data_IF_001768484336
#
_entry.id   IF_001768484336
#
_cell.length_a   1.000
_cell.length_b   1.000
_cell.length_c   1.000
_cell.angle_alpha   90.00
_cell.angle_beta   90.00
_cell.angle_gamma   90.00
#
_symmetry.space_group_name_H-M   'P 1'
#
loop_
_entity.id
_entity.type
_entity.pdbx_description
1 polymer ?
#
# COMPACT_ATOMS: atom_id res chain seq x y z
N UNK A 1 -10.01 -11.52 6.72
CA UNK A 1 -9.72 -10.40 6.62
C UNK A 1 -10.22 -9.77 4.88
N UNK A 2 -9.35 -10.34 3.79
CA UNK A 2 -9.41 -10.26 2.54
C UNK A 2 -10.82 -10.12 1.61
N UNK A 3 -11.65 -11.24 2.27
CA UNK A 3 -12.72 -11.61 0.89
C UNK A 3 -13.21 -10.46 0.93
N UNK A 4 -13.58 -9.39 1.70
CA UNK A 4 -14.43 -8.25 0.79
C UNK A 4 -14.26 -7.51 0.12
N UNK A 5 -12.64 -7.25 0.08
CA UNK A 5 -11.79 -6.70 -1.07
C UNK A 5 -11.62 -7.31 -2.26
N UNK A 6 -11.46 -8.77 -2.00
CA UNK A 6 -11.51 -9.68 -3.28
C UNK A 6 -12.71 -9.55 -3.55
N UNK A 7 -13.82 -8.98 -2.97
CA UNK A 7 -15.24 -9.25 -3.89
C UNK A 7 -15.49 -8.21 -4.63
N UNK A 8 -15.33 -7.46 -3.80
CA UNK A 8 -15.12 -5.77 -4.57
C UNK A 8 -14.33 -5.74 -5.91
N UNK A 9 -13.07 -6.30 -5.88
CA UNK A 9 -12.19 -6.26 -6.81
C UNK A 9 -12.75 -7.27 -8.13
N UNK A 10 -13.10 -8.35 -7.90
CA UNK A 10 -14.40 -9.17 -8.21
C UNK A 10 -15.19 -8.51 -9.47
N UNK A 11 -16.22 -8.16 -8.75
CA UNK A 11 -17.14 -7.20 -9.34
C UNK A 11 -16.87 -5.89 -9.49
N UNK A 12 -15.42 -5.44 -9.97
CA UNK A 12 -14.64 -4.19 -10.06
C UNK A 12 -15.35 -2.97 -9.92
N UNK A 13 -15.86 -2.98 -8.50
CA UNK A 13 -16.45 -1.79 -7.73
C UNK A 13 -14.90 -1.10 -7.20
N UNK A 14 -13.99 -0.69 -7.95
CA UNK A 14 -12.75 0.39 -7.81
C UNK A 14 -12.90 1.08 -6.59
N UNK A 15 -13.92 2.17 -6.34
CA UNK A 15 -14.04 2.41 -5.16
C UNK A 15 -14.35 1.84 -3.99
N UNK A 16 -15.06 0.89 -4.27
CA UNK A 16 -15.35 0.66 -2.59
C UNK A 16 -14.19 -0.73 -2.51
N UNK A 17 -13.52 -1.23 -3.32
CA UNK A 17 -12.18 -2.15 -2.90
C UNK A 17 -11.27 -0.80 -2.63
N UNK A 18 -10.77 0.29 -3.27
CA UNK A 18 -9.87 1.23 -2.61
C UNK A 18 -10.54 1.24 -1.19
N UNK A 19 -11.60 1.86 -0.99
CA UNK A 19 -11.94 2.19 0.46
C UNK A 19 -11.51 1.00 1.59
N UNK A 20 -12.33 -0.21 1.13
CA UNK A 20 -11.55 -1.60 1.39
C UNK A 20 -10.44 -1.52 2.06
N UNK A 21 -9.44 -1.69 0.86
CA UNK A 21 -7.77 -1.65 0.58
C UNK A 21 -7.28 -0.36 2.33
N UNK A 22 -8.15 0.86 1.76
CA UNK A 22 -7.28 1.63 2.79
C UNK A 22 -7.94 1.77 4.24
N UNK A 23 -9.34 0.49 4.95
CA UNK A 23 -9.58 0.39 5.98
C UNK A 23 -8.83 -0.74 6.36
N UNK A 24 -8.10 -1.63 5.71
CA UNK A 24 -7.25 -3.24 6.30
C UNK A 24 -5.92 -2.19 6.30
N UNK A 25 -5.30 -1.33 5.48
CA UNK A 25 -4.36 -1.16 5.57
C UNK A 25 -4.20 -0.19 7.02
N UNK A 26 -4.79 0.70 7.53
CA UNK A 26 -5.08 1.56 8.62
C UNK A 26 -4.93 0.65 9.50
N UNK A 27 -5.86 -0.33 9.65
CA UNK A 27 -6.13 -1.69 10.67
C UNK A 27 -4.82 -2.30 10.79
N UNK A 28 -3.91 -2.65 9.76
CA UNK A 28 -2.30 -2.99 9.95
C UNK A 28 -1.37 -1.88 10.67
N UNK A 29 -1.38 -0.36 9.94
CA UNK A 29 -0.75 0.47 10.65
C UNK A 29 -0.88 0.82 12.04
N UNK A 30 -2.19 0.87 12.57
CA UNK A 30 -2.98 1.06 14.07
C UNK A 30 -2.13 -0.28 15.22
N UNK A 31 -2.31 -1.63 14.39
CA UNK A 31 -2.00 -2.41 15.60
C UNK A 31 -0.43 -2.68 15.69
N UNK A 32 0.48 -1.93 14.48
CA UNK A 32 1.79 -1.90 14.55
C UNK A 32 2.17 -0.76 15.52
N UNK A 33 1.55 0.18 15.35
CA UNK A 33 1.95 1.48 16.52
C UNK A 33 1.51 0.82 17.61
N UNK A 34 0.43 0.46 17.81
CA UNK A 34 0.18 -0.16 19.57
C UNK A 34 1.30 -1.36 20.00
N UNK A 35 1.53 -1.98 19.13
CA UNK A 35 2.67 -2.94 19.45
C UNK A 35 3.85 -2.66 19.83
N UNK A 36 4.26 -1.40 19.02
CA UNK A 36 5.62 -0.66 18.90
C UNK A 36 5.77 0.00 20.62
N UNK A 37 4.56 0.59 20.81
CA UNK A 37 4.47 1.14 21.97
C UNK A 37 4.65 0.53 23.43
N UNK A 38 4.04 -0.46 23.46
CA UNK A 38 4.23 -1.94 24.36
C UNK A 38 5.11 -2.69 24.51
N UNK A 39 6.27 -2.12 23.58
CA UNK A 39 7.52 -2.93 23.70
C UNK A 39 8.66 -2.45 24.60
N UNK A 40 8.85 -3.05 25.53
CA UNK A 40 9.06 -2.54 26.88
C UNK A 40 11.09 -2.86 26.73
N UNK A 41 10.89 -3.65 25.30
CA UNK A 41 12.43 -4.22 25.42
C UNK A 41 13.29 -3.22 24.52
N UNK A 42 14.47 -3.41 24.84
CA UNK A 42 15.16 -2.17 23.63
C UNK A 42 15.87 -3.10 22.45
N UNK A 43 14.50 -4.05 21.55
CA UNK A 43 15.44 -4.40 20.30
C UNK A 43 15.78 -3.82 19.53
N UNK A 44 16.65 -3.55 18.46
CA UNK A 44 16.82 -2.87 17.85
C UNK A 44 15.50 -2.91 16.87
N UNK A 45 15.48 -1.45 16.85
CA UNK A 45 13.76 -1.71 15.60
C UNK A 45 13.83 -2.46 14.75
N UNK A 46 12.96 -3.16 14.62
CA UNK A 46 13.00 -3.91 13.35
C UNK A 46 12.91 -3.35 11.65
N UNK A 47 13.39 -3.34 11.25
CA UNK A 47 13.89 -2.51 10.21
C UNK A 47 12.05 -2.18 9.38
N UNK A 48 11.36 -3.13 9.51
CA UNK A 48 9.92 -2.79 9.32
C UNK A 48 9.31 -2.51 10.26
N UNK A 49 7.95 -1.55 10.40
CA UNK A 49 6.81 -1.31 11.37
C UNK A 49 5.85 -2.63 10.93
N UNK A 50 5.93 -3.05 10.58
CA UNK A 50 4.93 -4.46 9.92
C UNK A 50 5.96 -5.32 10.59
N UNK A 51 5.10 -6.40 11.63
CA UNK A 51 5.17 -8.03 11.59
C UNK A 51 5.35 -8.93 10.30
N UNK A 52 5.77 -10.04 10.31
CA UNK A 52 5.54 -11.16 9.38
C UNK A 52 4.15 -11.28 8.71
N UNK A 53 3.11 -11.12 9.40
CA UNK A 53 1.93 -11.47 9.32
C UNK A 53 1.27 -10.37 8.38
N UNK A 54 1.45 -8.69 9.02
CA UNK A 54 0.99 -7.63 8.06
C UNK A 54 1.36 -7.33 6.96
N UNK A 55 3.09 -7.83 6.56
CA UNK A 55 3.55 -8.04 5.59
C UNK A 55 2.85 -8.81 4.48
N UNK A 56 3.05 -9.89 4.83
CA UNK A 56 2.03 -10.86 4.40
C UNK A 56 0.66 -10.73 3.90
N UNK A 57 0.00 -10.12 4.84
CA UNK A 57 -1.53 -9.19 4.31
C UNK A 57 -1.42 -7.93 3.42
N UNK A 58 -0.33 -7.26 3.32
CA UNK A 58 0.33 -6.62 2.35
C UNK A 58 0.65 -6.81 0.98
N UNK A 59 1.60 -8.02 1.02
CA UNK A 59 1.64 -8.84 -0.44
C UNK A 59 0.11 -9.78 -0.70
N UNK A 60 -0.67 -10.02 -0.25
CA UNK A 60 -2.23 -10.75 -0.88
C UNK A 60 -3.06 -9.34 -0.87
N UNK A 61 -3.06 -8.48 -0.65
CA UNK A 61 -3.55 -7.28 -0.88
C UNK A 61 -3.12 -6.86 -2.42
N UNK A 62 -1.38 -6.66 -2.62
CA UNK A 62 -1.25 -6.34 -4.05
C UNK A 62 -1.36 -7.14 -4.81
N UNK A 63 -1.68 -8.71 -4.46
CA UNK A 63 -1.84 -9.46 -5.65
C UNK A 63 -3.25 -9.51 -5.82
N UNK A 64 -4.18 -9.73 -5.40
CA UNK A 64 -5.63 -9.46 -5.58
C UNK A 64 -5.66 -8.57 -6.62
N UNK A 65 -4.74 -6.38 -6.15
CA UNK A 65 -4.83 -5.67 -6.76
C UNK A 65 -4.34 -5.94 -8.05
N UNK A 66 -3.36 -7.08 -8.36
CA UNK A 66 -2.61 -7.38 -10.23
C UNK A 66 -3.17 -7.96 -10.74
N UNK A 67 -4.23 -9.02 -9.96
CA UNK A 67 -5.07 -9.98 -10.64
C UNK A 67 -6.38 -9.79 -11.25
N UNK A 68 -6.68 -8.96 -10.90
CA UNK A 68 -8.54 -8.27 -10.97
C UNK A 68 -8.33 -7.17 -11.70
N UNK A 69 -7.32 -6.42 -11.85
CA UNK A 69 -6.87 -4.93 -12.49
C UNK A 69 -6.11 -5.31 -14.06
N UNK A 70 -5.68 -7.19 -14.18
CA UNK A 70 -4.76 -7.08 -15.23
C UNK A 70 -3.64 -6.73 -15.17
N UNK A 71 -3.12 -6.49 -13.60
CA UNK A 71 -1.78 -5.74 -13.19
C UNK A 71 -1.52 -4.76 -13.46
N UNK A 72 -2.48 -3.82 -14.12
CA UNK A 72 -2.60 -2.31 -14.16
C UNK A 72 -2.36 -1.62 -12.87
N UNK A 73 -3.12 -2.25 -11.46
CA UNK A 73 -3.47 -1.40 -10.13
C UNK A 73 -2.38 -2.70 -8.99
N UNK A 74 -1.86 -1.60 -7.93
CA UNK A 74 -1.17 -1.84 -7.10
C UNK A 74 -0.28 -1.41 -6.70
N UNK A 75 0.13 -2.13 -5.13
CA UNK A 75 1.83 -1.44 -4.37
C UNK A 75 2.63 -1.41 -5.82
N UNK A 76 2.96 -2.91 -6.19
CA UNK A 76 4.30 -2.96 -6.78
C UNK A 76 4.30 -2.22 -8.47
N UNK A 77 2.98 -2.19 -8.66
CA UNK A 77 2.96 -1.39 -10.02
C UNK A 77 3.08 -0.12 -9.57
N UNK A 78 2.83 0.49 -8.65
CA UNK A 78 3.05 1.80 -7.67
C UNK A 78 4.41 2.04 -7.77
N UNK A 79 4.76 0.71 -6.82
CA UNK A 79 6.54 1.41 -7.04
C UNK A 79 7.54 1.48 -8.20
N UNK A 80 7.20 0.18 -9.26
CA UNK A 80 7.59 0.33 -10.58
C UNK A 80 7.68 1.44 -11.39
N UNK A 81 6.52 2.46 -11.29
CA UNK A 81 6.28 3.06 -11.94
C UNK A 81 6.86 4.38 -11.67
N UNK A 82 6.79 4.61 -10.06
CA UNK A 82 7.71 5.71 -9.14
C UNK A 82 9.12 5.46 -9.62
N UNK A 83 10.25 3.96 -9.33
CA UNK A 83 11.43 3.89 -9.70
C UNK A 83 11.77 4.53 -11.39
N UNK A 84 10.80 3.82 -11.99
CA UNK A 84 11.25 4.20 -13.47
C UNK A 84 10.94 5.43 -14.00
N UNK A 85 9.94 6.59 -12.98
CA UNK A 85 10.05 7.65 -13.04
C UNK A 85 11.39 8.80 -12.86
N UNK A 86 12.10 8.73 -12.11
CA UNK A 86 12.83 9.12 -11.11
C UNK A 86 12.43 10.51 -10.41
N UNK A 87 11.03 10.45 -10.45
CA UNK A 87 10.07 11.66 -10.03
C UNK A 87 9.80 11.60 -8.56
N UNK A 88 9.41 12.61 -7.86
CA UNK A 88 8.38 12.56 -6.66
C UNK A 88 7.06 11.92 -6.88
N UNK A 89 6.73 11.04 -5.87
CA UNK A 89 5.31 10.45 -5.89
C UNK A 89 4.48 11.26 -6.51
N UNK A 90 4.10 12.64 -6.04
CA UNK A 90 3.24 13.97 -5.94
C UNK A 90 2.95 13.88 -7.29
N UNK A 91 4.32 14.15 -7.70
CA UNK A 91 4.58 14.20 -9.16
C UNK A 91 3.94 13.03 -10.36
N UNK A 92 3.62 12.09 -10.09
CA UNK A 92 3.81 11.02 -10.37
C UNK A 92 2.19 10.38 -10.94
N UNK A 93 1.37 10.59 -9.55
CA UNK A 93 0.00 9.86 -9.73
C UNK A 93 -1.02 11.22 -9.26
N UNK A 94 -0.76 12.34 -9.19
CA UNK A 94 -1.70 13.38 -9.59
C UNK A 94 -2.78 13.04 -8.50
N UNK A 95 -2.73 12.48 -7.18
CA UNK A 95 -4.09 12.53 -6.53
C UNK A 95 -4.96 12.69 -6.15
N UNK A 96 -4.47 13.98 -6.43
CA UNK A 96 -6.07 15.27 -6.83
C UNK A 96 -6.90 14.34 -7.61
N UNK A 97 -6.88 13.87 -8.64
CA UNK A 97 -7.65 13.44 -9.99
C UNK A 97 -8.03 12.06 -9.82
N UNK A 98 -8.83 10.95 -8.99
CA UNK A 98 -9.24 10.06 -8.59
C UNK A 98 -9.87 9.39 -9.63
N UNK A 99 -9.85 8.42 -10.77
CA UNK A 99 -10.74 8.07 -11.41
C UNK A 99 -10.69 6.40 -11.05
N UNK A 100 -11.95 5.76 -10.77
CA UNK A 100 -12.01 4.93 -10.54
C UNK A 100 -12.83 3.72 -10.95
N UNK A 101 -12.50 3.74 -12.61
CA UNK A 101 -12.56 3.03 -13.45
C UNK A 101 -11.49 1.68 -14.13
N UNK A 102 -11.25 0.79 -15.09
CA UNK A 102 -10.39 0.20 -15.46
C UNK A 102 -9.54 0.98 -16.32
N UNK A 103 -10.06 1.82 -16.89
CA UNK A 103 -9.43 2.37 -17.50
C UNK A 103 -8.08 4.01 -16.86
N UNK A 104 -7.91 4.17 -15.65
CA UNK A 104 -7.26 4.44 -15.25
C UNK A 104 -6.17 4.32 -15.25
N UNK A 105 -4.99 5.28 -15.07
CA UNK A 105 -3.55 5.10 -15.48
C UNK A 105 -3.38 3.78 -14.63
N UNK A 106 -1.63 2.97 -14.94
CA UNK A 106 -0.96 2.41 -13.93
C UNK A 106 -0.72 2.74 -12.50
N UNK A 107 -0.99 2.06 -11.94
CA UNK A 107 -0.31 2.02 -10.53
C UNK A 107 -1.37 3.42 -10.07
N UNK A 108 -2.45 3.56 -10.77
CA UNK A 108 -3.38 4.77 -10.28
C UNK A 108 -4.33 4.49 -8.72
N UNK A 109 -4.70 2.87 -8.42
CA UNK A 109 -5.00 2.59 -7.38
C UNK A 109 -4.31 1.24 -6.98
N UNK A 110 -4.48 1.00 -5.64
CA UNK A 110 -4.80 1.54 -4.89
C UNK A 110 -4.79 2.97 -4.42
N UNK A 111 -5.30 3.80 -3.82
CA UNK A 111 -5.29 5.39 -3.52
C UNK A 111 -4.81 6.05 -2.24
N UNK A 112 -3.81 4.47 -1.70
CA UNK A 112 -3.38 4.94 -0.14
C UNK A 112 -2.21 5.70 -0.29
N UNK A 113 -2.65 7.23 0.03
CA UNK A 113 -1.72 7.84 0.27
C UNK A 113 -0.55 8.26 1.68
N UNK A 114 -0.87 7.18 2.36
CA UNK A 114 -0.25 7.10 3.79
C UNK A 114 0.90 6.37 3.98
N UNK A 115 0.49 5.60 2.55
CA UNK A 115 1.97 4.45 2.45
C UNK A 115 2.82 5.12 2.06
N UNK A 116 3.40 6.35 2.05
CA UNK A 116 4.59 6.90 1.69
C UNK A 116 5.65 6.01 2.99
N UNK A 117 5.62 5.11 3.55
CA UNK A 117 5.62 4.02 3.97
C UNK A 117 5.67 2.73 2.89
N UNK A 118 6.01 2.80 2.14
CA UNK A 118 6.11 1.36 1.02
C UNK A 118 7.21 1.11 1.22
N UNK A 119 7.47 0.19 2.15
CA UNK A 119 8.48 -1.27 2.23
C UNK A 119 8.71 -1.79 0.54
N UNK A 120 9.36 -1.45 -0.55
CA UNK A 120 9.20 -0.91 -1.91
C UNK A 120 9.82 -2.51 -1.96
N UNK A 121 8.89 -3.29 -2.07
CA UNK A 121 9.41 -4.86 -2.51
C UNK A 121 9.81 -4.74 -4.27
N UNK A 122 11.13 -4.32 -4.45
CA UNK A 122 12.51 -4.67 -4.98
C UNK A 122 12.37 -6.03 -5.40
N UNK A 123 12.56 -6.67 -6.51
CA UNK A 123 13.66 -8.09 -6.43
C UNK A 123 14.80 -8.10 -6.25
N UNK A 124 15.32 -7.01 -5.52
CA UNK A 124 16.52 -6.43 -4.70
C UNK A 124 15.96 -6.63 -3.38
N UNK A 125 15.23 -6.52 -2.93
CA UNK A 125 15.05 -6.52 -1.15
C UNK A 125 14.20 -5.02 -1.36
N UNK A 126 13.64 -5.07 0.25
CA UNK A 126 12.92 -3.98 1.37
C UNK A 126 13.41 -2.71 0.54
N UNK A 127 13.51 -1.56 0.08
CA UNK A 127 13.87 0.00 -0.04
C UNK A 127 13.02 0.60 0.81
N UNK A 128 13.41 1.52 1.72
CA UNK A 128 12.83 2.46 3.09
C UNK A 128 12.95 4.00 2.71
N UNK A 129 12.42 4.65 2.92
CA UNK A 129 12.21 6.29 2.51
C UNK A 129 11.25 6.95 3.50
N UNK A 130 12.34 7.76 4.51
CA UNK A 130 11.43 8.86 5.56
C UNK A 130 10.98 10.03 4.64
N UNK A 131 9.62 10.49 4.95
CA UNK A 131 9.49 11.96 5.07
C UNK A 131 8.90 12.63 5.91
N UNK A 132 9.15 13.53 6.43
CA UNK A 132 9.43 13.64 8.05
C UNK A 132 7.67 14.22 8.31
N UNK A 133 7.42 13.65 9.99
CA UNK A 133 6.42 14.28 10.96
C UNK A 133 5.10 14.71 9.98
N UNK A 134 4.09 13.71 9.94
CA UNK A 134 2.59 14.06 9.70
C UNK A 134 2.40 14.01 11.64
N UNK A 135 2.17 15.34 12.00
CA UNK A 135 1.80 15.37 12.90
C UNK A 135 0.17 14.53 13.00
N UNK A 136 0.18 13.79 13.86
CA UNK A 136 -1.37 13.07 14.28
C UNK A 136 -2.24 14.21 15.16
#
# INVERSE_FOLDING_TARGET
MLKLLEQHLAHHQWQSADQETSRIVNDLLRNAVNAAQHSTESQPLSNSLFDEQSQQTLFQIDSLWREYSSDRFGFRRQAEIWFDSGLDPHQVFQWNQFTFNPDACPGHLPTISHLDYVECWSEYGIVKYFVSEVDL
#
